data_IF_684206047999
#
_entry.id   IF_684206047999
#
_cell.length_a   1.000
_cell.length_b   1.000
_cell.length_c   1.000
_cell.angle_alpha   90.00
_cell.angle_beta   90.00
_cell.angle_gamma   90.00
#
_symmetry.space_group_name_H-M   'P 1'
#
loop_
_entity.id
_entity.type
_entity.pdbx_description
1 polymer ?
#
# COMPACT_ATOMS: atom_id res chain seq x y z
N UNK A 1 -5.67 20.63 22.00
CA UNK A 1 -5.84 19.35 21.44
C UNK A 1 -5.91 20.10 20.08
N UNK A 2 -5.32 19.54 19.20
CA UNK A 2 -6.06 19.75 17.46
C UNK A 2 -6.72 19.21 17.69
N UNK A 3 -7.93 19.59 16.40
CA UNK A 3 -8.91 18.81 15.45
C UNK A 3 -8.24 17.05 15.07
N UNK A 4 -6.93 17.41 14.47
CA UNK A 4 -6.19 15.91 13.77
C UNK A 4 -6.00 15.10 15.02
N UNK A 5 -5.58 15.75 15.97
CA UNK A 5 -5.42 14.55 17.05
C UNK A 5 -5.68 13.88 17.55
N UNK A 6 -7.42 14.87 18.10
CA UNK A 6 -8.53 14.58 18.45
C UNK A 6 -9.34 13.33 17.47
N UNK A 7 -9.28 13.17 16.04
CA UNK A 7 -9.69 12.31 15.12
C UNK A 7 -8.75 11.31 14.75
N UNK A 8 -7.52 11.09 15.22
CA UNK A 8 -6.67 10.12 15.26
C UNK A 8 -7.02 9.38 16.29
N UNK A 9 -6.98 10.49 17.58
CA UNK A 9 -7.23 9.18 18.91
C UNK A 9 -8.68 8.62 18.80
N UNK A 10 -9.24 9.26 18.07
CA UNK A 10 -11.00 8.32 17.99
C UNK A 10 -11.05 7.29 16.81
N UNK A 11 -10.31 7.44 15.41
CA UNK A 11 -10.21 6.18 14.74
C UNK A 11 -8.94 5.07 15.74
N UNK A 12 -8.05 5.54 16.06
CA UNK A 12 -7.35 4.38 17.00
C UNK A 12 -7.76 3.88 17.68
N UNK A 13 -8.79 4.11 18.39
CA UNK A 13 -9.50 3.22 19.12
C UNK A 13 -10.21 2.30 19.13
N UNK A 14 -10.63 2.51 17.57
CA UNK A 14 -11.22 1.07 17.14
C UNK A 14 -10.18 -0.20 16.56
N UNK A 15 -10.82 -0.74 16.90
CA UNK A 15 -9.36 -2.04 16.69
C UNK A 15 -9.64 -3.21 15.45
N UNK A 16 -9.40 -2.22 14.46
CA UNK A 16 -10.04 -2.81 13.32
C UNK A 16 -9.06 -3.46 12.85
N UNK A 17 -8.84 -4.56 13.06
CA UNK A 17 -7.93 -5.63 12.59
C UNK A 17 -8.75 -6.17 11.31
N UNK A 18 -7.71 -6.45 10.02
CA UNK A 18 -8.08 -6.67 8.60
C UNK A 18 -8.73 -7.79 8.97
N UNK A 19 -9.96 -7.91 8.16
CA UNK A 19 -10.49 -7.14 7.39
C UNK A 19 -11.69 -6.54 8.13
N UNK A 20 -11.89 -6.41 9.38
CA UNK A 20 -12.71 -5.75 10.33
C UNK A 20 -12.61 -4.59 9.95
N UNK A 21 -13.74 -3.38 9.88
CA UNK A 21 -13.87 -2.07 10.37
C UNK A 21 -14.00 -1.26 11.69
N UNK A 22 -14.87 -1.87 12.47
CA UNK A 22 -14.96 -1.42 13.79
C UNK A 22 -15.46 0.04 14.04
N UNK A 23 -16.28 -0.23 12.99
CA UNK A 23 -17.08 1.44 13.26
C UNK A 23 -16.21 2.50 12.56
N UNK A 24 -15.18 2.29 11.98
CA UNK A 24 -14.45 3.35 11.50
C UNK A 24 -15.11 4.00 10.53
N UNK A 25 -15.62 3.36 9.76
CA UNK A 25 -16.05 4.14 8.42
C UNK A 25 -17.73 4.56 8.92
N UNK A 26 -18.33 4.61 9.56
CA UNK A 26 -19.69 4.99 10.18
C UNK A 26 -19.11 6.21 11.20
N UNK A 27 -18.19 6.10 11.40
CA UNK A 27 -17.65 7.63 12.03
C UNK A 27 -17.00 8.29 11.16
N UNK A 28 -16.19 8.10 9.97
CA UNK A 28 -16.02 9.06 9.27
C UNK A 28 -17.22 9.58 8.16
N UNK A 29 -17.92 8.87 8.01
CA UNK A 29 -19.27 9.18 7.61
C UNK A 29 -20.10 10.00 7.94
N UNK A 30 -20.35 10.31 9.54
CA UNK A 30 -20.79 10.84 9.90
C UNK A 30 -20.29 12.66 9.77
N UNK A 31 -18.81 12.57 10.25
CA UNK A 31 -17.96 13.55 9.70
C UNK A 31 -18.01 13.98 8.50
N UNK A 32 -18.24 13.29 7.28
CA UNK A 32 -18.04 13.93 5.96
C UNK A 32 -19.20 14.36 5.83
N UNK A 33 -20.58 13.82 5.72
CA UNK A 33 -21.94 14.37 5.79
C UNK A 33 -22.12 15.43 6.57
N UNK A 34 -21.62 15.56 7.88
CA UNK A 34 -21.72 17.00 8.46
C UNK A 34 -20.97 18.13 7.64
N UNK A 35 -20.04 18.05 6.60
CA UNK A 35 -19.40 18.92 5.29
C UNK A 35 -19.95 18.43 4.52
N UNK A 36 -21.38 18.20 4.19
CA UNK A 36 -22.47 18.25 2.72
C UNK A 36 -21.47 16.97 1.77
N UNK A 37 -21.19 16.27 2.19
CA UNK A 37 -20.56 14.95 1.63
C UNK A 37 -21.91 13.97 1.13
N UNK A 38 -21.96 13.36 -0.07
CA UNK A 38 -22.82 12.25 -0.19
C UNK A 38 -22.05 11.35 -0.24
N UNK A 39 -22.02 9.97 1.27
CA UNK A 39 -21.69 9.08 1.32
C UNK A 39 -22.39 7.42 0.85
N UNK A 40 -21.85 6.68 0.63
CA UNK A 40 -22.17 5.31 -0.34
C UNK A 40 -21.64 4.46 0.25
N UNK A 41 -21.90 3.18 0.97
CA UNK A 41 -21.06 2.35 1.88
C UNK A 41 -21.10 1.53 0.85
N UNK A 42 -20.09 1.08 0.62
CA UNK A 42 -19.85 -0.28 -1.00
C UNK A 42 -19.40 -1.67 -0.20
N UNK A 43 -20.31 -2.90 -0.08
CA UNK A 43 -19.99 -4.07 0.25
C UNK A 43 -19.75 -5.09 -0.17
N UNK A 44 -18.21 -5.33 -0.49
CA UNK A 44 -17.83 -6.89 -1.56
C UNK A 44 -17.73 -7.93 -0.27
N UNK A 45 -18.19 -9.16 -0.66
CA UNK A 45 -18.46 -10.10 0.22
C UNK A 45 -18.10 -9.51 1.49
N UNK A 46 -17.37 -9.84 2.68
CA UNK A 46 -17.19 -9.34 4.09
C UNK A 46 -16.92 -7.98 4.57
N UNK A 47 -16.20 -7.20 2.96
CA UNK A 47 -15.32 -5.99 3.07
C UNK A 47 -16.09 -5.32 2.90
N UNK A 48 -16.11 -4.25 3.78
CA UNK A 48 -17.08 -2.85 3.85
C UNK A 48 -15.81 -1.52 3.38
N UNK A 49 -16.48 -1.00 2.29
CA UNK A 49 -16.00 0.11 1.87
C UNK A 49 -16.53 1.40 1.60
N UNK A 50 -15.99 2.53 1.87
CA UNK A 50 -17.00 4.34 1.73
C UNK A 50 -16.31 4.38 0.33
N UNK A 51 -17.40 5.26 -0.25
CA UNK A 51 -17.07 6.05 -1.10
C UNK A 51 -17.91 7.32 -1.11
N UNK A 52 -17.45 8.67 -1.06
CA UNK A 52 -18.17 9.55 -0.31
C UNK A 52 -17.33 10.93 -1.19
N UNK A 53 -18.27 12.10 -1.64
CA UNK A 53 -18.17 12.39 -2.65
C UNK A 53 -19.09 14.22 -2.38
N UNK A 54 -18.28 15.22 -2.53
CA UNK A 54 -18.72 16.77 -2.43
C UNK A 54 -18.36 17.12 -3.56
N UNK A 55 -19.37 18.28 -4.34
CA UNK A 55 -19.41 18.84 -5.65
C UNK A 55 -20.09 17.69 -6.75
N UNK A 56 -20.33 18.36 -7.57
CA UNK A 56 -20.63 18.14 -9.08
C UNK A 56 -20.13 17.89 -10.52
N UNK A 57 -19.05 19.09 -10.72
CA UNK A 57 -18.00 19.33 -11.87
C UNK A 57 -16.84 18.63 -11.34
N UNK A 58 -15.56 18.87 -12.40
CA UNK A 58 -14.35 18.21 -12.73
C UNK A 58 -13.52 19.34 -12.17
N UNK A 59 -12.61 19.39 -11.85
CA UNK A 59 -11.70 17.94 -11.36
C UNK A 59 -12.02 17.57 -10.69
N UNK A 60 -12.16 16.28 -10.21
CA UNK A 60 -12.51 15.25 -9.19
C UNK A 60 -10.95 14.43 -8.24
N UNK A 61 -11.06 15.45 -7.06
CA UNK A 61 -9.39 15.00 -6.40
C UNK A 61 -10.13 14.20 -4.97
N UNK A 62 -9.62 12.98 -5.07
CA UNK A 62 -9.95 12.10 -3.97
C UNK A 62 -8.58 11.75 -2.74
N UNK A 63 -9.33 11.75 -1.97
CA UNK A 63 -8.60 11.33 -0.49
C UNK A 63 -8.67 9.23 -0.86
N UNK A 64 -7.14 8.54 -0.70
CA UNK A 64 -7.63 7.28 -0.48
C UNK A 64 -6.66 6.87 0.78
N UNK A 65 -7.56 5.45 1.34
CA UNK A 65 -6.62 5.11 2.38
C UNK A 65 -7.40 3.98 3.12
N UNK A 66 -6.88 3.41 4.17
CA UNK A 66 -7.39 2.23 4.69
C UNK A 66 -7.68 2.33 6.33
N UNK A 67 -9.13 1.81 6.87
CA UNK A 67 -9.37 2.11 8.20
C UNK A 67 -8.73 0.96 8.71
N UNK A 68 -8.44 -0.68 7.96
CA UNK A 68 -8.28 -1.59 8.70
C UNK A 68 -6.24 -1.18 9.21
N UNK A 69 -5.80 -2.47 10.17
CA UNK A 69 -4.26 -2.55 10.23
C UNK A 69 -4.10 -3.86 10.22
N UNK A 70 -2.61 -3.80 10.38
CA UNK A 70 -2.60 -5.39 10.72
C UNK A 70 -2.47 -6.15 12.13
N UNK A 71 -2.30 -7.29 12.22
CA UNK A 71 -2.57 -7.70 14.10
C UNK A 71 -1.40 -7.33 14.53
N UNK A 72 -1.53 -6.98 15.91
CA UNK A 72 -0.94 -5.96 16.93
C UNK A 72 0.26 -6.91 17.43
N UNK A 73 0.24 -8.58 16.58
CA UNK A 73 1.48 -9.55 17.56
C UNK A 73 1.26 -9.63 19.01
N UNK A 74 1.66 -10.11 20.21
CA UNK A 74 1.23 -10.24 21.19
C UNK A 74 1.46 -9.22 21.81
N UNK A 75 0.44 -8.55 22.54
CA UNK A 75 -0.21 -7.29 23.17
C UNK A 75 1.28 -7.40 24.60
N UNK A 76 2.09 -8.15 25.22
CA UNK A 76 2.51 -8.30 26.40
C UNK A 76 3.87 -7.41 25.61
N UNK A 77 4.34 -7.46 24.35
CA UNK A 77 5.37 -6.65 23.74
C UNK A 77 5.14 -5.17 23.85
N UNK A 78 3.70 -4.65 24.03
CA UNK A 78 3.45 -3.08 23.72
C UNK A 78 3.40 -2.06 24.81
N UNK A 79 4.33 -1.64 24.80
CA UNK A 79 4.13 -0.45 26.64
C UNK A 79 2.76 0.35 26.88
N UNK A 80 2.43 0.70 25.52
CA UNK A 80 0.85 1.09 25.08
C UNK A 80 -0.30 -0.05 24.82
N UNK A 81 -0.95 -0.18 25.25
CA UNK A 81 -2.20 -0.58 24.73
C UNK A 81 -2.47 0.03 23.32
N UNK A 82 -2.41 -1.28 21.73
CA UNK A 82 -2.07 -0.52 20.61
C UNK A 82 -3.58 0.00 19.84
N UNK A 83 -4.80 -0.08 21.28
CA UNK A 83 -6.02 0.73 20.82
C UNK A 83 -6.28 1.36 21.69
N UNK A 84 -5.38 1.83 22.58
CA UNK A 84 -5.64 3.09 23.65
C UNK A 84 -4.68 4.11 23.45
N UNK A 85 -4.89 4.83 22.75
CA UNK A 85 -3.91 5.72 21.77
C UNK A 85 -3.73 6.84 23.43
N UNK A 86 -2.32 6.74 23.50
CA UNK A 86 -1.48 7.70 24.06
C UNK A 86 -0.68 8.48 23.79
N UNK A 87 -0.51 9.60 24.42
CA UNK A 87 0.28 10.30 24.08
C UNK A 87 1.60 10.68 25.04
N UNK A 88 3.04 10.39 24.58
CA UNK A 88 4.00 10.97 25.42
C UNK A 88 4.82 11.67 24.44
N UNK A 89 5.51 13.23 25.33
CA UNK A 89 6.02 14.14 24.70
C UNK A 89 4.89 14.16 23.73
N UNK A 90 5.58 14.24 22.11
CA UNK A 90 4.88 14.63 20.93
C UNK A 90 5.06 13.59 20.29
N UNK A 91 4.73 12.05 20.76
CA UNK A 91 4.56 10.81 20.22
C UNK A 91 2.94 10.80 20.56
N UNK A 92 2.41 10.51 19.78
CA UNK A 92 0.77 9.53 19.66
C UNK A 92 1.44 8.00 19.62
N UNK A 93 1.23 7.00 20.19
CA UNK A 93 1.12 5.89 20.29
C UNK A 93 -0.47 4.98 20.44
N UNK A 94 0.29 3.75 19.21
CA UNK A 94 -1.24 3.11 18.61
C UNK A 94 -1.50 2.44 17.51
N UNK A 95 -1.53 1.46 17.24
CA UNK A 95 -1.76 0.91 15.75
C UNK A 95 -2.69 1.16 15.38
N UNK A 96 -2.49 1.78 14.08
CA UNK A 96 -2.42 2.67 13.03
C UNK A 96 -2.59 3.70 12.87
N UNK A 97 -1.61 3.96 13.87
CA UNK A 97 -1.13 5.64 14.19
C UNK A 97 -0.42 6.27 12.84
N UNK A 98 0.25 5.51 12.29
CA UNK A 98 1.48 6.01 11.24
C UNK A 98 0.75 5.59 10.37
N UNK A 99 -0.07 3.93 10.29
CA UNK A 99 -0.34 3.49 8.82
C UNK A 99 -1.91 2.96 9.26
N UNK A 100 -2.73 3.70 8.55
CA UNK A 100 -2.77 4.71 8.13
C UNK A 100 -3.56 6.10 9.10
N UNK A 101 -4.19 5.99 10.25
CA UNK A 101 -5.71 6.06 10.40
C UNK A 101 -5.15 7.62 11.20
N UNK A 102 -3.75 8.06 11.20
CA UNK A 102 -3.26 9.65 11.51
C UNK A 102 -3.30 10.10 10.44
N UNK A 103 -3.17 9.38 9.06
CA UNK A 103 -3.42 10.21 7.65
C UNK A 103 -4.70 10.39 7.28
N UNK A 104 -5.43 9.42 7.70
CA UNK A 104 -7.02 9.86 7.42
C UNK A 104 -7.76 11.00 8.86
N UNK A 105 -7.31 11.06 9.66
CA UNK A 105 -7.54 12.08 10.45
C UNK A 105 -7.41 13.45 10.20
N UNK A 106 -6.17 13.61 9.24
CA UNK A 106 -5.23 14.63 8.76
C UNK A 106 -6.19 15.23 7.40
N UNK A 107 -6.42 14.20 6.99
CA UNK A 107 -7.46 14.59 5.55
C UNK A 107 -8.80 15.03 5.97
N UNK A 108 -9.41 14.12 7.15
CA UNK A 108 -10.75 14.76 7.59
C UNK A 108 -11.05 16.78 7.91
N UNK A 109 -9.49 16.54 8.47
CA UNK A 109 -9.41 17.95 9.59
C UNK A 109 -9.17 19.11 8.21
N UNK A 110 -8.31 18.77 6.97
CA UNK A 110 -7.81 19.83 5.97
C UNK A 110 -9.34 19.53 5.60
N UNK A 111 -9.94 18.98 4.77
CA UNK A 111 -11.25 19.14 4.57
C UNK A 111 -12.19 19.50 5.13
N UNK A 112 -12.69 20.04 6.53
CA UNK A 112 -13.33 20.64 6.95
C UNK A 112 -12.99 22.23 7.00
N UNK A 113 -11.48 22.44 7.19
CA UNK A 113 -10.87 24.06 7.00
C UNK A 113 -11.04 23.89 5.91
N UNK A 114 -10.51 23.04 4.65
CA UNK A 114 -10.84 23.87 3.59
C UNK A 114 -12.33 24.24 2.87
N UNK A 115 -13.17 23.13 3.24
CA UNK A 115 -14.55 23.32 3.07
C UNK A 115 -14.86 24.71 3.66
N UNK A 116 -14.96 25.01 5.02
CA UNK A 116 -14.84 26.30 5.71
C UNK A 116 -14.47 27.35 5.23
N UNK A 117 -13.20 27.35 4.55
CA UNK A 117 -12.94 28.37 3.92
C UNK A 117 -13.25 29.16 2.58
N UNK A 118 -13.48 27.79 2.14
CA UNK A 118 -13.48 27.59 0.43
C UNK A 118 -15.59 27.07 0.22
N UNK A 119 -16.39 27.38 0.64
CA UNK A 119 -17.55 26.50 0.63
C UNK A 119 -18.11 26.55 -0.98
N UNK A 120 -18.08 27.61 -1.79
CA UNK A 120 -17.66 27.46 -3.27
C UNK A 120 -16.62 26.81 -3.62
N UNK A 121 -15.94 25.79 -3.38
CA UNK A 121 -14.43 25.56 -4.28
C UNK A 121 -14.68 25.21 -5.88
N UNK A 122 -13.80 24.89 -6.35
CA UNK A 122 -13.78 24.39 -7.87
C UNK A 122 -13.54 22.89 -7.87
N UNK A 123 -14.72 22.01 -8.97
CA UNK A 123 -14.57 20.69 -9.04
C UNK A 123 -15.33 19.84 -7.50
N UNK A 124 -14.72 18.83 -7.47
CA UNK A 124 -15.57 17.76 -6.34
C UNK A 124 -14.37 17.43 -5.39
N UNK A 125 -14.49 17.28 -4.46
CA UNK A 125 -13.82 16.07 -3.40
C UNK A 125 -14.06 14.48 -3.12
N UNK A 126 -13.34 13.27 -3.26
CA UNK A 126 -13.94 12.21 -3.15
C UNK A 126 -13.21 12.07 -1.52
N UNK A 127 -13.70 10.90 -1.09
CA UNK A 127 -13.13 9.75 -0.17
C UNK A 127 -12.90 8.64 -0.62
N UNK A 128 -12.20 7.86 -1.12
CA UNK A 128 -12.27 5.92 -1.35
C UNK A 128 -12.11 5.33 0.19
N UNK A 129 -12.41 5.09 1.27
CA UNK A 129 -12.13 4.00 2.21
C UNK A 129 -11.92 3.02 2.22
N UNK A 130 -11.22 2.05 2.38
CA UNK A 130 -11.42 0.62 2.33
C UNK A 130 -10.76 -0.03 3.64
N UNK A 131 -11.51 -1.26 4.02
CA UNK A 131 -10.87 -2.00 5.38
C UNK A 131 -10.10 -3.28 4.79
N UNK A 132 -9.50 -3.57 3.33
CA UNK A 132 -8.97 -4.88 2.98
C UNK A 132 -7.64 -4.21 2.21
N UNK A 133 -7.30 -3.66 2.30
CA UNK A 133 -5.77 -2.97 2.22
C UNK A 133 -4.53 -3.81 2.70
N UNK A 134 -5.01 -4.26 3.91
CA UNK A 134 -3.61 -4.91 4.70
C UNK A 134 -3.58 -6.76 4.87
N UNK A 135 -5.06 -6.38 4.07
CA UNK A 135 -5.17 -7.94 3.81
C UNK A 135 -5.55 -8.31 2.71
N UNK A 136 -5.91 -9.70 2.09
CA UNK A 136 -5.75 -9.81 0.59
C UNK A 136 -5.76 -8.29 -0.62
N UNK A 137 -6.27 -7.59 -0.40
CA UNK A 137 -6.75 -6.62 -1.40
C UNK A 137 -7.37 -6.71 -2.06
N UNK A 138 -8.55 -7.74 -2.58
CA UNK A 138 -9.07 -8.01 -3.55
C UNK A 138 -10.86 -7.68 -3.26
N UNK A 139 -11.05 -7.39 -2.29
CA UNK A 139 -12.87 -6.72 -2.32
C UNK A 139 -12.54 -5.81 -1.31
N UNK A 140 -11.60 -5.12 -1.60
CA UNK A 140 -10.92 -3.13 -1.48
C UNK A 140 -11.48 -2.32 -2.46
N UNK A 141 -10.31 -1.62 -2.38
CA UNK A 141 -10.23 0.18 -3.31
C UNK A 141 -10.74 -0.34 -5.03
N UNK A 142 -10.26 -2.20 -5.15
CA UNK A 142 -10.27 -2.30 -6.93
C UNK A 142 -11.15 -2.20 -7.00
N UNK A 143 -12.37 -3.01 -5.71
CA UNK A 143 -13.76 -3.35 -6.14
C UNK A 143 -14.54 -1.96 -6.16
N UNK A 144 -13.90 -1.03 -5.50
CA UNK A 144 -14.55 0.36 -5.87
C UNK A 144 -14.68 1.05 -6.80
N UNK A 145 -13.35 1.12 -7.22
CA UNK A 145 -12.62 1.56 -8.55
C UNK A 145 -13.61 0.93 -9.54
N UNK A 146 -13.41 -0.49 -9.61
CA UNK A 146 -14.51 -1.15 -10.84
C UNK A 146 -15.89 -0.28 -10.91
N UNK A 147 -16.35 -0.11 -9.61
CA UNK A 147 -17.69 -0.14 -9.41
C UNK A 147 -17.63 1.52 -9.39
N UNK A 148 -16.91 2.54 -9.63
CA UNK A 148 -17.31 4.17 -10.12
C UNK A 148 -16.78 3.92 -12.11
N UNK A 149 -15.82 3.30 -12.54
CA UNK A 149 -15.68 3.28 -13.83
C UNK A 149 -16.77 2.69 -14.20
N UNK A 150 -17.64 1.90 -13.88
CA UNK A 150 -18.73 1.00 -14.27
C UNK A 150 -20.13 2.42 -14.42
N UNK A 151 -19.52 3.33 -13.56
CA UNK A 151 -20.66 4.48 -13.58
C UNK A 151 -19.85 6.10 -14.03
N UNK A 152 -19.13 5.74 -15.25
CA UNK A 152 -18.29 6.88 -15.92
C UNK A 152 -17.94 8.14 -14.66
N UNK A 153 -17.83 7.53 -13.47
CA UNK A 153 -17.24 8.40 -12.48
C UNK A 153 -15.48 8.32 -12.02
N UNK A 154 -15.08 9.60 -13.30
CA UNK A 154 -13.51 9.52 -13.18
C UNK A 154 -12.73 10.04 -12.25
N UNK A 155 -11.69 9.56 -11.48
CA UNK A 155 -11.59 10.04 -10.41
C UNK A 155 -10.09 10.97 -11.57
N UNK A 156 -9.81 12.39 -11.50
CA UNK A 156 -8.52 13.24 -11.83
C UNK A 156 -7.47 13.37 -11.04
N UNK A 157 -7.17 13.26 -10.00
CA UNK A 157 -6.48 13.43 -8.84
C UNK A 157 -6.61 12.48 -7.80
N UNK A 158 -5.99 11.86 -7.16
CA UNK A 158 -5.83 10.94 -6.18
C UNK A 158 -4.62 10.90 -5.22
N UNK A 159 -4.70 11.01 -3.82
CA UNK A 159 -3.72 11.34 -2.53
C UNK A 159 -4.33 10.40 -1.90
N UNK A 160 -3.04 9.61 -1.88
CA UNK A 160 -3.28 7.91 -0.72
C UNK A 160 -2.53 8.15 0.21
N UNK A 161 -3.11 8.18 1.35
CA UNK A 161 -2.33 8.78 2.64
C UNK A 161 -1.51 8.04 3.23
N UNK A 162 -0.61 7.14 2.32
CA UNK A 162 0.37 6.09 3.05
C UNK A 162 1.98 6.60 3.41
N UNK A 163 1.93 6.27 4.51
CA UNK A 163 3.57 6.68 5.35
C UNK A 163 4.58 6.81 4.32
N UNK A 164 4.77 7.73 3.88
CA UNK A 164 5.88 7.85 2.89
C UNK A 164 7.01 8.45 2.87
N UNK A 165 6.70 9.50 4.55
CA UNK A 165 8.07 10.23 4.81
C UNK A 165 9.04 9.39 5.22
N UNK A 166 10.26 9.80 5.02
CA UNK A 166 11.16 8.94 5.43
C UNK A 166 11.94 9.68 7.15
N UNK A 167 12.26 10.79 7.49
CA UNK A 167 13.04 11.30 8.26
C UNK A 167 11.86 12.68 8.80
N UNK A 168 11.29 13.44 8.27
CA UNK A 168 10.15 14.08 8.55
C UNK A 168 9.21 14.28 7.61
N UNK A 169 8.10 14.60 7.90
CA UNK A 169 6.24 14.67 7.08
C UNK A 169 6.49 15.48 6.17
N UNK A 170 6.59 14.62 4.87
CA UNK A 170 6.70 15.07 3.49
C UNK A 170 8.24 15.86 2.62
N UNK A 171 9.24 15.12 3.81
CA UNK A 171 10.56 14.89 3.09
C UNK A 171 10.75 13.60 1.42
N UNK A 172 9.73 12.86 1.50
CA UNK A 172 9.37 11.72 0.40
C UNK A 172 8.15 11.71 -0.05
N UNK A 173 7.61 12.01 -1.43
CA UNK A 173 6.27 11.89 -2.11
C UNK A 173 6.47 10.58 -2.70
N UNK A 174 5.58 9.97 -2.86
CA UNK A 174 5.69 8.45 -3.91
C UNK A 174 4.93 8.92 -4.98
N UNK A 175 5.50 9.21 -6.09
CA UNK A 175 4.92 9.79 -7.31
C UNK A 175 4.73 8.51 -8.20
N UNK A 176 5.00 7.50 -7.43
CA UNK A 176 4.33 5.67 -8.36
C UNK A 176 4.87 4.30 -7.77
N UNK A 177 4.96 3.82 -8.16
CA UNK A 177 5.35 2.25 -7.22
C UNK A 177 5.72 1.12 -8.15
N UNK A 178 6.93 0.39 -7.82
CA UNK A 178 7.01 -0.68 -8.44
C UNK A 178 5.74 -1.65 -8.70
N UNK A 179 5.98 -2.40 -9.74
CA UNK A 179 5.20 -3.71 -9.90
C UNK A 179 5.84 -4.68 -8.56
N UNK A 180 4.30 -5.75 -8.39
CA UNK A 180 4.94 -6.88 -7.12
C UNK A 180 4.18 -8.26 -8.43
N UNK A 181 5.42 -8.84 -8.77
CA UNK A 181 5.04 -10.51 -9.09
C UNK A 181 5.29 -11.31 -8.44
N UNK A 182 4.69 -11.86 -7.86
CA UNK A 182 4.94 -13.69 -6.61
C UNK A 182 4.63 -14.90 -7.54
N UNK A 183 5.07 -15.90 -6.74
CA UNK A 183 5.33 -17.33 -7.74
C UNK A 183 5.16 -18.46 -6.37
N UNK A 184 4.82 -19.31 -6.48
CA UNK A 184 4.36 -20.89 -5.52
C UNK A 184 5.27 -21.48 -6.88
N UNK A 185 6.57 -22.00 -6.60
CA UNK A 185 6.97 -22.97 -7.46
C UNK A 185 7.22 -24.48 -6.72
N UNK A 186 6.19 -25.37 -7.47
CA UNK A 186 6.45 -26.81 -6.94
C UNK A 186 7.45 -27.95 -7.69
N UNK A 187 8.86 -27.95 -7.33
CA UNK A 187 9.94 -28.68 -7.70
C UNK A 187 8.99 -30.34 -7.38
N UNK A 188 8.72 -31.30 -8.45
CA UNK A 188 8.64 -32.88 -8.41
C UNK A 188 10.07 -33.61 -8.60
N UNK A 189 9.92 -34.28 -7.54
CA UNK A 189 10.99 -35.53 -7.23
C UNK A 189 10.70 -36.67 -7.15
N UNK A 190 11.29 -37.56 -6.69
CA UNK A 190 11.19 -38.80 -6.13
C UNK A 190 11.24 -39.37 -4.70
N UNK A 191 10.81 -38.86 -4.12
CA UNK A 191 11.07 -39.76 -2.58
C UNK A 191 11.78 -40.78 -2.51
N UNK A 192 12.95 -41.36 -1.47
CA UNK A 192 13.65 -41.98 -1.13
C UNK A 192 14.96 -42.06 -0.32
N UNK A 193 14.98 -43.31 0.21
CA UNK A 193 16.39 -43.53 1.03
C UNK A 193 17.61 -42.31 0.84
N UNK A 194 18.30 -42.14 1.31
CA UNK A 194 19.82 -41.47 0.92
C UNK A 194 20.36 -42.49 0.38
N UNK A 195 20.58 -43.59 1.07
CA UNK A 195 21.79 -44.62 0.74
C UNK A 195 21.14 -45.29 -0.80
N UNK A 196 19.98 -44.79 -1.35
CA UNK A 196 20.05 -45.78 -2.41
C UNK A 196 19.58 -44.30 -3.21
N UNK A 197 20.34 -43.63 -3.44
CA UNK A 197 20.17 -42.22 -4.54
C UNK A 197 19.61 -42.12 -5.91
N UNK A 198 19.89 -43.86 -6.64
CA UNK A 198 19.50 -44.31 -7.80
C UNK A 198 17.75 -44.60 -7.85
N UNK A 199 17.18 -45.00 -7.02
CA UNK A 199 16.07 -45.40 -6.63
C UNK A 199 15.32 -43.90 -6.53
N UNK A 200 15.88 -42.35 -6.73
CA UNK A 200 15.14 -41.21 -5.99
C UNK A 200 15.73 -40.32 -6.86
N UNK A 201 14.37 -39.31 -7.00
CA UNK A 201 15.20 -37.98 -7.60
C UNK A 201 14.98 -36.88 -6.29
N UNK A 202 15.92 -36.44 -5.94
CA UNK A 202 16.46 -34.66 -5.43
C UNK A 202 16.00 -33.71 -5.94
N UNK A 203 14.60 -33.09 -6.03
CA UNK A 203 13.83 -31.79 -5.86
C UNK A 203 14.95 -30.48 -6.00
N UNK A 204 15.54 -30.54 -4.36
CA UNK A 204 16.45 -29.66 -4.82
C UNK A 204 17.71 -29.55 -4.99
N UNK A 205 18.17 -30.63 -5.47
CA UNK A 205 19.27 -30.95 -5.97
C UNK A 205 19.44 -30.42 -7.39
N UNK A 206 17.86 -30.70 -8.12
CA UNK A 206 17.48 -29.99 -9.65
C UNK A 206 16.94 -28.91 -9.62
N UNK A 207 16.41 -28.03 -8.66
CA UNK A 207 16.20 -26.55 -8.48
C UNK A 207 16.81 -25.99 -8.22
N UNK A 208 17.95 -26.42 -7.20
CA UNK A 208 19.21 -25.46 -7.35
C UNK A 208 19.75 -24.27 -8.08
N UNK A 209 20.50 -25.32 -9.19
CA UNK A 209 21.31 -24.72 -10.50
C UNK A 209 20.25 -23.38 -10.74
N UNK A 210 19.11 -23.60 -11.29
CA UNK A 210 18.00 -22.60 -12.06
C UNK A 210 17.98 -21.85 -10.36
N UNK A 211 17.84 -22.18 -9.53
CA UNK A 211 17.85 -20.64 -8.46
C UNK A 211 18.82 -19.94 -8.70
N UNK A 212 20.14 -20.64 -8.86
CA UNK A 212 21.33 -19.76 -8.85
C UNK A 212 21.19 -18.74 -10.31
N UNK A 213 21.10 -19.37 -11.12
CA UNK A 213 20.73 -18.62 -12.18
C UNK A 213 19.31 -17.56 -12.00
N UNK A 214 18.32 -17.43 -11.94
CA UNK A 214 16.85 -16.22 -11.70
C UNK A 214 18.02 -15.79 -10.40
N UNK A 215 18.77 -16.54 -9.47
CA UNK A 215 19.03 -15.11 -8.44
C UNK A 215 20.49 -14.45 -9.19
N UNK A 216 20.56 -14.46 -10.39
CA UNK A 216 21.88 -14.28 -10.99
C UNK A 216 21.37 -13.15 -12.05
N UNK A 217 19.87 -13.71 -12.66
CA UNK A 217 19.84 -13.25 -13.72
C UNK A 217 19.58 -11.40 -13.70
N UNK A 218 20.11 -10.42 -14.78
CA UNK A 218 19.77 -9.05 -14.76
C UNK A 218 18.63 -8.94 -15.38
N UNK A 219 17.29 -8.57 -14.86
CA UNK A 219 16.24 -8.62 -14.98
C UNK A 219 15.48 -6.91 -16.35
N UNK A 220 16.02 -6.30 -15.81
CA UNK A 220 16.37 -4.58 -16.49
C UNK A 220 17.31 -4.51 -15.49
N UNK A 221 17.74 -2.60 -15.83
CA UNK A 221 18.56 -1.81 -15.86
C UNK A 221 18.13 -0.52 -14.84
N UNK A 222 16.74 -0.62 -14.79
CA UNK A 222 15.82 0.83 -14.33
C UNK A 222 16.02 1.44 -15.02
N UNK A 223 15.51 2.34 -14.64
CA UNK A 223 15.14 4.08 -15.43
C UNK A 223 15.59 5.19 -14.23
N UNK A 224 15.21 6.36 -14.91
CA UNK A 224 15.29 7.76 -13.95
C UNK A 224 14.32 7.62 -12.61
N UNK A 225 13.85 7.14 -12.66
CA UNK A 225 12.22 6.78 -11.94
C UNK A 225 12.65 5.39 -11.08
N UNK A 226 12.80 4.59 -11.86
CA UNK A 226 12.73 3.00 -10.94
C UNK A 226 14.05 2.59 -10.94
N UNK A 227 14.52 1.83 -9.61
CA UNK A 227 15.32 0.79 -9.73
C UNK A 227 15.17 -0.35 -10.49
N UNK A 228 16.19 -0.92 -10.49
CA UNK A 228 16.24 -1.93 -11.68
C UNK A 228 15.46 -3.08 -10.92
N UNK A 229 14.80 -3.79 -11.67
CA UNK A 229 13.62 -4.76 -11.10
C UNK A 229 14.65 -6.13 -10.27
N UNK A 230 14.32 -6.29 -9.42
CA UNK A 230 14.83 -7.12 -8.17
C UNK A 230 13.73 -8.58 -8.17
N UNK A 231 14.91 -9.92 -7.85
CA UNK A 231 14.22 -10.88 -7.63
C UNK A 231 14.81 -11.22 -6.07
N UNK A 232 14.02 -12.05 -5.36
CA UNK A 232 13.91 -12.64 -3.60
C UNK A 232 13.32 -13.87 -3.84
N UNK A 233 14.37 -15.01 -3.32
CA UNK A 233 13.63 -15.90 -2.71
C UNK A 233 13.17 -15.78 -1.25
N UNK A 234 11.77 -15.86 -1.12
CA UNK A 234 11.40 -15.68 0.58
C UNK A 234 11.21 -17.11 1.22
N UNK A 235 11.00 -17.93 0.80
CA UNK A 235 10.95 -19.39 1.29
C UNK A 235 11.46 -20.69 0.51
N UNK A 236 11.84 -21.53 1.12
CA UNK A 236 12.37 -22.49 0.46
C UNK A 236 11.88 -23.91 1.39
N UNK A 237 10.83 -24.73 1.32
CA UNK A 237 10.31 -25.85 2.08
C UNK A 237 10.94 -27.20 0.99
N UNK A 238 11.23 -28.60 1.86
CA UNK A 238 11.56 -29.23 1.41
C UNK A 238 11.55 -30.68 2.15
N UNK A 239 11.33 -31.58 2.39
CA UNK A 239 12.11 -32.59 2.98
C UNK A 239 11.11 -33.00 4.35
N UNK A 240 10.81 -33.93 5.50
CA UNK A 240 10.45 -34.65 5.85
C UNK A 240 10.51 -33.91 7.93
N UNK A 241 11.82 -33.28 7.61
CA UNK A 241 12.16 -33.58 8.67
C UNK A 241 13.42 -34.68 9.11
N UNK A 242 13.02 -35.84 8.01
CA UNK A 242 14.63 -37.04 8.61
C UNK A 242 15.55 -36.89 7.88
N UNK A 243 16.61 -37.47 9.01
CA UNK A 243 18.06 -36.92 7.91
C UNK A 243 18.24 -37.91 6.59
N UNK A 244 17.85 -39.05 6.57
CA UNK A 244 18.09 -40.49 5.70
C UNK A 244 16.84 -40.42 4.49
N UNK A 245 15.78 -39.32 4.23
CA UNK A 245 14.45 -39.40 3.35
C UNK A 245 15.45 -37.74 2.09
N UNK A 246 15.30 -38.94 1.15
CA UNK A 246 15.27 -37.59 -0.25
C UNK A 246 14.29 -37.03 -0.23
N UNK A 247 13.62 -35.99 -0.76
CA UNK A 247 12.12 -35.44 -0.60
C UNK A 247 11.44 -35.57 -1.76
N UNK A 248 10.30 -35.91 -1.96
CA UNK A 248 9.52 -36.41 -2.99
C UNK A 248 9.08 -34.85 -3.88
N UNK A 249 9.24 -33.54 -3.19
CA UNK A 249 8.73 -32.06 -3.84
C UNK A 249 9.78 -31.03 -3.05
N UNK A 250 9.77 -30.05 -3.76
CA UNK A 250 10.64 -28.87 -2.93
C UNK A 250 9.95 -27.65 -3.56
N UNK A 251 9.25 -27.28 -2.47
CA UNK A 251 8.58 -25.57 -2.65
C UNK A 251 9.51 -24.53 -2.76
N UNK A 252 9.08 -23.17 -3.41
CA UNK A 252 9.78 -22.42 -3.44
C UNK A 252 8.50 -21.05 -3.40
N UNK A 253 9.00 -20.07 -2.63
CA UNK A 253 8.10 -18.76 -2.62
C UNK A 253 9.20 -17.56 -3.00
N UNK A 254 8.86 -17.40 -4.26
CA UNK A 254 9.51 -15.92 -4.56
C UNK A 254 8.95 -14.71 -5.09
N UNK A 255 9.38 -13.40 -5.35
CA UNK A 255 8.94 -12.40 -5.33
C UNK A 255 9.32 -11.30 -6.47
N UNK A 256 9.71 -10.95 -7.59
CA UNK A 256 9.70 -9.95 -8.38
C UNK A 256 9.20 -8.46 -7.60
N UNK A 257 10.08 -7.24 -7.50
CA UNK A 257 10.02 -5.96 -7.54
C UNK A 257 10.17 -5.15 -8.83
N UNK A 258 9.79 -5.23 -9.70
CA UNK A 258 9.64 -4.68 -11.24
C UNK A 258 9.44 -3.24 -11.39
N UNK A 259 10.26 -3.21 -12.16
CA UNK A 259 10.01 -1.44 -13.03
C UNK A 259 9.17 -1.33 -13.96
N UNK A 260 8.89 -0.15 -14.93
CA UNK A 260 8.45 0.17 -15.90
C UNK A 260 8.86 -0.77 -17.02
N UNK A 261 10.08 -0.95 -17.03
CA UNK A 261 10.97 -1.35 -18.55
C UNK A 261 10.84 -3.16 -18.71
N UNK A 262 10.05 -3.81 -17.54
CA UNK A 262 9.66 -4.86 -17.74
C UNK A 262 8.54 -5.40 -17.67
N UNK A 263 7.66 -6.26 -18.16
CA UNK A 263 6.43 -6.76 -18.05
C UNK A 263 6.12 -7.88 -17.26
N UNK A 264 5.20 -8.33 -15.86
CA UNK A 264 5.00 -9.20 -15.84
C UNK A 264 5.00 -10.26 -16.75
N UNK A 265 4.39 -10.31 -17.93
CA UNK A 265 4.43 -11.80 -18.91
C UNK A 265 5.64 -12.09 -19.26
N UNK A 266 6.48 -11.05 -19.38
CA UNK A 266 8.29 -11.08 -19.78
C UNK A 266 9.04 -11.98 -18.85
N UNK A 267 8.58 -11.08 -17.57
CA UNK A 267 9.32 -11.90 -16.43
C UNK A 267 8.90 -13.33 -16.22
N UNK A 268 7.66 -13.59 -15.99
CA UNK A 268 7.08 -15.35 -16.38
C UNK A 268 7.47 -16.06 -17.54
N UNK A 269 8.03 -15.40 -18.64
CA UNK A 269 8.18 -15.90 -19.61
C UNK A 269 9.89 -16.53 -19.66
N UNK A 270 10.53 -15.28 -19.25
CA UNK A 270 11.95 -15.75 -18.56
C UNK A 270 12.42 -16.19 -17.70
N UNK A 271 11.49 -16.67 -16.62
CA UNK A 271 11.61 -17.23 -15.76
C UNK A 271 11.06 -19.17 -15.81
N UNK A 272 10.45 -19.02 -16.69
CA UNK A 272 9.96 -20.75 -17.26
C UNK A 272 10.57 -21.06 -18.38
N UNK A 273 11.02 -20.28 -18.59
CA UNK A 273 12.34 -20.63 -19.75
C UNK A 273 13.73 -20.83 -19.50
N UNK A 274 14.41 -20.48 -18.05
CA UNK A 274 15.62 -20.74 -17.17
C UNK A 274 14.68 -22.39 -16.81
N UNK A 275 13.89 -22.08 -15.98
CA UNK A 275 13.35 -23.74 -15.24
C UNK A 275 13.34 -24.85 -16.54
N UNK A 276 13.04 -24.56 -17.46
CA UNK A 276 12.40 -25.39 -18.49
C UNK A 276 14.40 -25.75 -19.13
N UNK A 277 15.28 -25.07 -19.46
CA UNK A 277 16.46 -25.63 -19.55
C UNK A 277 16.88 -26.29 -18.65
N UNK A 278 17.17 -26.13 -17.69
CA UNK A 278 17.30 -27.27 -16.19
C UNK A 278 16.82 -28.18 -15.93
N UNK A 279 15.66 -28.82 -17.33
CA UNK A 279 14.65 -29.99 -17.48
C UNK A 279 14.23 -30.10 -16.46
N UNK A 280 13.71 -29.45 -15.43
CA UNK A 280 12.65 -29.33 -14.46
C UNK A 280 11.54 -29.72 -14.98
N UNK A 281 11.05 -30.66 -13.47
CA UNK A 281 9.03 -31.02 -13.72
C UNK A 281 9.16 -30.21 -12.66
N UNK A 282 8.07 -29.22 -12.61
CA UNK A 282 7.36 -28.73 -11.84
C UNK A 282 6.06 -28.19 -12.23
N UNK A 283 5.57 -27.51 -11.27
CA UNK A 283 4.11 -26.59 -11.10
C UNK A 283 4.66 -25.21 -10.73
N UNK A 284 3.77 -24.20 -11.08
CA UNK A 284 4.21 -22.66 -11.01
C UNK A 284 2.43 -22.02 -11.40
N UNK A 285 2.62 -21.28 -9.53
CA UNK A 285 1.53 -20.51 -9.47
C UNK A 285 1.95 -19.14 -9.38
N UNK A 286 1.49 -18.28 -10.18
CA UNK A 286 1.72 -17.27 -10.18
C UNK A 286 0.70 -15.96 -9.71
N UNK A 287 0.97 -15.47 -8.96
CA UNK A 287 0.20 -13.65 -8.40
C UNK A 287 0.70 -13.06 -8.64
N UNK A 288 0.02 -12.19 -9.33
CA UNK A 288 0.24 -10.30 -9.87
C UNK A 288 -0.11 -9.74 -8.47
N UNK A 289 0.74 -9.02 -7.61
CA UNK A 289 -0.27 -8.40 -6.85
C UNK A 289 -0.36 -6.98 -7.52
N UNK A 290 0.57 -6.19 -8.21
CA UNK A 290 -0.03 -4.80 -9.08
C UNK A 290 1.38 -5.18 -9.73
N UNK A 291 0.24 -3.94 -10.84
CA UNK A 291 1.51 -3.54 -12.21
C UNK A 291 2.20 -2.34 -11.18
N UNK A 292 3.55 -2.09 -12.46
CA UNK A 292 4.02 -0.94 -11.88
C UNK A 292 3.46 0.42 -12.21
N UNK A 293 3.45 2.05 -11.48
CA UNK A 293 2.92 3.00 -12.29
C UNK A 293 4.13 3.89 -11.72
N UNK A 294 3.43 5.09 -12.73
CA UNK A 294 4.33 6.31 -12.22
C UNK A 294 3.29 7.67 -12.56
N UNK A 295 3.39 8.17 -11.60
CA UNK A 295 2.13 10.20 -11.93
C UNK A 295 4.08 10.99 -12.47
N UNK A 296 3.72 11.08 -13.69
CA UNK A 296 4.82 12.32 -13.98
C UNK A 296 4.49 13.66 -13.46
N UNK A 297 4.93 14.58 -13.83
CA UNK A 297 4.91 16.09 -13.12
C UNK A 297 3.72 16.07 -14.10
N UNK A 298 3.02 16.87 -13.34
CA UNK A 298 1.38 17.32 -13.40
C UNK A 298 1.12 18.27 -12.03
N UNK A 299 0.00 18.67 -12.49
CA UNK A 299 -1.33 20.09 -11.65
C UNK A 299 -0.76 18.90 -10.15
N UNK A 300 -0.85 17.73 -9.80
CA UNK A 300 -0.99 16.83 -8.98
C UNK A 300 0.41 16.99 -8.03
N UNK A 301 1.41 16.65 -8.45
CA UNK A 301 2.51 16.84 -8.23
C UNK A 301 3.18 18.17 -7.79
N UNK A 302 3.04 18.93 -8.89
CA UNK A 302 3.24 20.29 -8.78
C UNK A 302 2.61 20.63 -7.56
N UNK A 303 1.34 20.91 -7.11
CA UNK A 303 0.70 21.31 -6.19
C UNK A 303 1.01 20.40 -5.03
N UNK A 304 1.28 19.29 -5.20
CA UNK A 304 1.72 18.52 -3.18
C UNK A 304 3.14 19.15 -2.97
N UNK A 305 4.33 19.51 -4.27
CA UNK A 305 5.61 19.73 -3.84
C UNK A 305 5.23 21.17 -3.53
N UNK A 306 4.46 21.94 -3.87
CA UNK A 306 4.46 23.39 -3.41
C UNK A 306 3.61 23.84 -2.14
N UNK A 307 3.16 22.40 -1.86
CA UNK A 307 2.06 22.59 -0.10
C UNK A 307 3.32 22.39 0.82
N UNK A 308 3.94 21.56 0.25
CA UNK A 308 5.06 20.63 1.72
C UNK A 308 6.22 22.32 1.33
N UNK A 309 6.68 22.55 0.51
CA UNK A 309 7.21 23.52 0.39
C UNK A 309 6.75 25.06 1.42
N UNK A 310 5.68 25.86 1.44
CA UNK A 310 5.13 26.38 1.93
C UNK A 310 4.61 25.95 3.14
N UNK A 311 4.18 24.76 3.77
CA UNK A 311 4.34 24.38 5.15
C UNK A 311 4.97 24.09 5.94
N UNK A 312 6.13 23.56 5.67
CA UNK A 312 7.39 23.08 6.20
C UNK A 312 8.93 23.64 5.56
N UNK A 313 9.13 24.80 4.67
CA UNK A 313 10.23 25.40 4.12
C UNK A 313 11.13 24.35 3.23
N UNK A 314 10.82 23.07 3.21
CA UNK A 314 11.94 21.72 2.86
C UNK A 314 11.45 21.33 1.42
N UNK A 315 12.31 21.11 0.64
CA UNK A 315 12.07 20.40 -0.29
C UNK A 315 11.34 18.86 -0.52
N UNK A 316 10.46 18.47 -1.09
CA UNK A 316 10.23 16.78 -1.44
C UNK A 316 10.81 16.25 -1.94
N UNK A 317 11.63 14.96 -2.24
CA UNK A 317 12.31 13.84 -3.19
C UNK A 317 10.82 13.41 -3.73
N UNK A 318 10.84 13.38 -4.97
CA UNK A 318 9.81 12.11 -5.76
C UNK A 318 10.44 10.32 -5.66
N UNK A 319 10.22 9.63 -5.21
CA UNK A 319 10.33 7.71 -5.16
C UNK A 319 9.20 7.26 -5.61
N UNK A 320 9.83 6.36 -5.85
CA UNK A 320 8.70 4.99 -6.38
C UNK A 320 9.34 3.32 -5.67
N UNK A 321 10.43 3.85 -4.63
CA UNK A 321 11.10 2.65 -3.54
C UNK A 321 9.83 2.48 -2.72
N UNK A 322 10.28 1.40 -1.64
CA UNK A 322 9.12 0.83 -0.60
C UNK A 322 8.26 -0.68 -1.16
N UNK A 323 7.35 -0.66 -0.31
CA UNK A 323 6.26 -1.35 -0.68
C UNK A 323 5.04 -0.84 -1.67
N UNK A 324 4.09 -1.51 -1.90
CA UNK A 324 2.76 -1.66 -2.51
C UNK A 324 1.87 -0.74 -1.62
N UNK A 325 0.81 0.10 -2.80
CA UNK A 325 -0.37 0.60 -2.03
C UNK A 325 -1.63 0.59 -3.22
N UNK A 326 -2.77 0.64 -2.54
CA UNK A 326 -4.02 0.71 -3.48
C UNK A 326 -3.49 1.97 -4.67
N UNK A 327 -2.92 2.82 -4.07
CA UNK A 327 -2.41 3.65 -5.45
C UNK A 327 -2.32 2.65 -6.85
N UNK A 328 -2.04 1.51 -7.00
CA UNK A 328 -1.73 0.61 -7.80
C UNK A 328 -3.38 0.37 -8.37
N UNK A 329 -4.07 0.33 -8.15
CA UNK A 329 -5.42 0.26 -8.17
C UNK A 329 -6.52 1.08 -8.93
N UNK A 330 -5.66 2.62 -8.83
CA UNK A 330 -6.35 3.91 -8.91
C UNK A 330 -5.75 4.35 -10.41
N UNK A 331 -4.01 4.35 -10.47
CA UNK A 331 -3.47 5.27 -11.41
C UNK A 331 -3.95 4.18 -12.62
N UNK A 332 -4.17 3.26 -12.84
CA UNK A 332 -4.78 2.46 -13.85
C UNK A 332 -5.72 3.00 -15.03
N UNK A 333 -6.40 3.81 -14.01
CA UNK A 333 -7.65 4.48 -14.95
C UNK A 333 -7.51 6.00 -15.43
N UNK A 334 -6.22 6.33 -15.36
CA UNK A 334 -5.80 7.69 -16.29
C UNK A 334 -5.48 8.71 -15.23
N UNK A 335 -5.69 8.45 -13.39
CA UNK A 335 -5.52 9.54 -12.26
C UNK A 335 -4.31 9.61 -12.18
N UNK A 336 -3.93 11.41 -12.09
CA UNK A 336 -2.60 11.48 -11.25
C UNK A 336 -2.95 10.53 -9.75
N UNK A 337 -1.91 10.07 -9.35
CA UNK A 337 -1.49 9.06 -8.00
C UNK A 337 -0.65 9.67 -7.49
N UNK A 338 -0.66 10.57 -6.42
CA UNK A 338 0.76 10.34 -5.18
C UNK A 338 0.57 9.93 -3.93
N UNK A 339 0.94 9.44 -3.07
CA UNK A 339 1.27 9.18 -1.78
C UNK A 339 2.11 9.66 -0.81
N UNK A 340 1.30 10.22 0.11
CA UNK A 340 2.01 11.22 1.49
C UNK A 340 1.22 10.93 2.59
N UNK A 341 2.05 10.61 3.34
CA UNK A 341 1.45 10.59 4.85
C UNK A 341 2.62 10.69 5.34
N UNK A 342 2.58 10.02 7.09
CA UNK A 342 3.69 10.15 7.99
C UNK A 342 4.48 9.71 8.20
N UNK A 343 5.83 9.72 8.80
CA UNK A 343 7.08 8.64 8.61
C UNK A 343 6.76 7.67 8.71
N UNK A 344 7.13 6.73 7.84
CA UNK A 344 7.15 5.35 7.86
C UNK A 344 8.36 4.01 9.01
N UNK A 345 8.70 5.04 10.09
CA UNK A 345 9.65 4.20 10.49
C UNK A 345 9.01 2.88 11.77
N UNK A 346 8.27 3.44 11.92
CA UNK A 346 7.37 2.46 13.05
C UNK A 346 5.92 1.77 12.57
N UNK A 347 5.90 1.85 11.10
CA UNK A 347 4.45 0.60 10.76
C UNK A 347 4.83 -0.69 10.97
N UNK A 348 3.88 -1.21 11.09
CA UNK A 348 3.71 -2.65 11.49
C UNK A 348 4.77 -3.15 12.56
N UNK A 349 4.97 -2.13 13.05
CA UNK A 349 6.19 -2.82 14.91
C UNK A 349 5.42 -2.63 15.85
N UNK A 350 5.58 -3.74 16.73
CA UNK A 350 5.24 -2.98 18.00
C UNK A 350 5.62 -1.94 18.56
N UNK A 351 4.72 -0.95 18.75
CA UNK A 351 4.97 0.76 20.13
C UNK A 351 4.60 1.35 18.76
N UNK A 352 4.06 0.81 17.24
CA UNK A 352 3.65 1.62 16.45
C UNK A 352 3.49 3.40 16.65
N UNK A 353 3.98 4.63 16.78
CA UNK A 353 3.49 5.97 16.78
C UNK A 353 3.68 6.65 15.51
N UNK A 354 3.40 8.08 15.89
CA UNK A 354 3.59 9.00 15.06
C UNK A 354 3.87 9.84 15.59
N UNK A 355 4.25 11.40 15.06
CA UNK A 355 4.30 12.68 15.98
C UNK A 355 3.45 13.65 15.66
N UNK A 356 2.46 13.98 16.88
CA UNK A 356 1.50 14.75 16.96
C UNK A 356 1.61 16.40 16.43
N UNK A 357 3.01 16.99 16.37
CA UNK A 357 3.54 18.01 15.34
C UNK A 357 3.39 17.71 14.00
N UNK A 358 3.73 16.42 13.28
CA UNK A 358 3.56 16.00 12.13
C UNK A 358 2.64 16.01 11.53
N UNK A 359 1.32 15.51 12.54
CA UNK A 359 0.08 15.72 12.04
C UNK A 359 -0.62 16.70 11.46
N UNK A 360 -0.57 17.46 12.03
CA UNK A 360 -0.84 18.89 12.24
C UNK A 360 0.09 19.46 10.92
N UNK A 361 1.26 19.16 10.92
CA UNK A 361 1.66 19.68 9.25
C UNK A 361 1.32 19.09 8.38
N UNK A 362 0.70 18.05 8.23
CA UNK A 362 0.37 16.79 7.21
C UNK A 362 -1.14 17.59 7.15
N UNK A 363 -2.25 17.83 8.16
CA UNK A 363 -3.30 18.12 7.70
C UNK A 363 -2.97 19.73 6.95
N UNK A 364 -1.95 20.70 7.61
CA UNK A 364 -1.94 21.53 6.59
C UNK A 364 -1.30 21.67 5.09
N UNK A 365 -0.54 20.82 4.76
CA UNK A 365 0.06 20.44 3.43
C UNK A 365 -1.49 19.61 2.54
N UNK A 366 -2.09 18.98 3.17
CA UNK A 366 -3.18 18.47 2.79
C UNK A 366 -4.43 19.46 2.35
N UNK A 367 -4.42 20.86 3.47
CA UNK A 367 -5.30 21.62 2.92
C UNK A 367 -4.97 22.41 2.18
N UNK A 368 -3.52 22.74 1.59
CA UNK A 368 -2.88 23.72 1.30
C UNK A 368 -2.82 22.99 -0.46
N UNK A 369 -2.78 21.56 -0.65
CA UNK A 369 -2.94 21.32 -1.94
C UNK A 369 -4.42 21.27 -2.47
N UNK A 370 -5.45 20.78 -1.56
CA UNK A 370 -7.01 21.07 -2.10
C UNK A 370 -7.15 22.68 -2.41
N UNK A 371 -6.00 23.77 -1.91
CA UNK A 371 -6.30 24.59 -2.17
C UNK A 371 -5.61 24.89 -3.58
N UNK A 372 -4.58 24.26 -3.91
CA UNK A 372 -4.04 24.70 -5.27
C UNK A 372 -4.51 24.13 -6.55
N UNK A 373 -5.58 23.05 -5.95
CA UNK A 373 -6.16 22.50 -6.92
C UNK A 373 -7.26 22.98 -7.27
N UNK A 374 -8.34 23.06 -6.11
CA UNK A 374 -9.74 23.55 -5.96
C UNK A 374 -9.80 24.82 -5.40
N UNK A 375 -9.02 25.48 -5.04
CA UNK A 375 -9.15 26.79 -4.72
C UNK A 375 -9.80 27.67 -5.90
N UNK A 376 -11.06 28.24 -5.28
CA UNK A 376 -11.35 30.06 -6.09
C UNK A 376 -11.12 31.39 -5.72
#
# INVERSE_FOLDING_TARGET
MSKTLEYAQELIRRPSVTPEDEGCQDWIIEKLEALGFRCETLWFEEVRNLWARRGNGGPLFVFAGHTDVVPTGDQADWTHDPFTPTIDGDLLYGRGAADMKGSIAAMLAAVENFVAAHPDHGGSIGFLITADEEGPSVNGTVKVVETLQARDENIDYCLVGEPSSTDTVGDVIKNGRRGSLGALLTVKGVQGHVAYPHLARNPVHDVAPALAELAAAEWDHGNDFFPATSFQISNLNAGTGATNVIPGNCEVLFNFRFSTEVTDFELRQRTETILQSHGLDYEIEWKLSGQPFLTDRGALVDATVAAIKACTGADARLSTAGGTSDGRFIAPTGAQVVELGPVNATIHKVDEHTFVSELDTLTGIYQSILKNLLGR
#
